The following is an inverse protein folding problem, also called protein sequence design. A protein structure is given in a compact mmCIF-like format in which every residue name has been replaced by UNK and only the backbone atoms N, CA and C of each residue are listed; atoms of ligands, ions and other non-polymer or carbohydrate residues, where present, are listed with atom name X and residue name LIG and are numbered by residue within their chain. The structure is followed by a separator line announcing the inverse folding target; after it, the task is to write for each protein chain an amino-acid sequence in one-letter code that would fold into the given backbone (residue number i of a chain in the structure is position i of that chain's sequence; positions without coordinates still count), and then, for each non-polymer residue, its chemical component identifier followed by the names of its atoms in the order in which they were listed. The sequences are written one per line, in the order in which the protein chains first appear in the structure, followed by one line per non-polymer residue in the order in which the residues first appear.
data_IF_471710288218
#
_entry.id   IF_471710288218
#
_cell.length_a   1.000
_cell.length_b   1.000
_cell.length_c   1.000
_cell.angle_alpha   90.00
_cell.angle_beta   90.00
_cell.angle_gamma   90.00
#
_symmetry.space_group_name_H-M   'P 1'
#
loop_
_entity.id
_entity.type
_entity.pdbx_description
1 polymer ?
#
# COMPACT_ATOMS: atom_id res chain seq x y z
N UNK A 1 12.97 -10.79 14.87
CA UNK A 1 12.57 -9.40 14.48
C UNK A 1 11.39 -9.26 14.74
N UNK A 2 10.78 -8.18 14.83
CA UNK A 2 9.55 -7.84 15.70
C UNK A 2 8.61 -8.09 14.50
N UNK A 3 8.71 -8.41 13.40
CA UNK A 3 7.90 -9.15 12.28
C UNK A 3 7.59 -10.11 12.40
N UNK A 4 8.90 -11.41 13.42
CA UNK A 4 8.77 -12.66 13.53
C UNK A 4 7.76 -12.64 14.95
N UNK A 5 8.17 -11.74 15.94
CA UNK A 5 7.50 -12.04 17.09
C UNK A 5 6.49 -11.66 17.21
N UNK A 6 6.13 -10.48 15.89
CA UNK A 6 4.23 -10.62 16.46
C UNK A 6 3.61 -11.58 15.86
N UNK A 7 4.40 -12.01 14.61
CA UNK A 7 3.72 -13.12 14.12
C UNK A 7 3.20 -14.30 14.83
N UNK A 8 3.91 -14.77 15.69
CA UNK A 8 4.58 -15.95 16.76
C UNK A 8 3.25 -15.43 17.96
N UNK A 9 2.78 -14.06 18.20
CA UNK A 9 1.87 -13.49 18.90
C UNK A 9 0.88 -13.97 18.54
N UNK A 10 0.28 -14.33 17.05
CA UNK A 10 -0.92 -13.84 16.82
C UNK A 10 -0.74 -15.66 15.66
N UNK A 11 -0.20 -16.37 16.37
CA UNK A 11 -0.42 -17.86 15.74
C UNK A 11 0.00 -18.01 14.21
N UNK A 12 0.92 -17.23 13.74
CA UNK A 12 1.12 -17.55 12.03
C UNK A 12 2.82 -18.51 11.89
N UNK A 13 2.60 -19.20 11.61
CA UNK A 13 3.72 -19.99 11.05
C UNK A 13 4.25 -19.61 9.98
N UNK A 14 5.30 -20.54 9.64
CA UNK A 14 6.12 -20.42 8.17
C UNK A 14 5.40 -21.13 6.97
N UNK A 15 4.50 -22.18 7.31
CA UNK A 15 3.86 -22.20 7.04
C UNK A 15 2.75 -21.35 5.97
N UNK A 16 1.86 -20.55 6.61
CA UNK A 16 0.59 -19.58 6.66
C UNK A 16 1.23 -18.07 6.40
N UNK A 17 2.77 -17.65 6.67
CA UNK A 17 3.22 -15.81 6.39
C UNK A 17 4.77 -16.89 6.14
N UNK A 18 4.79 -15.38 5.18
CA UNK A 18 6.56 -15.54 4.43
C UNK A 18 6.60 -14.15 4.41
N UNK A 19 8.20 -13.47 5.40
CA UNK A 19 8.58 -12.18 5.67
C UNK A 19 9.40 -12.18 5.07
N UNK A 20 9.88 -11.03 4.08
CA UNK A 20 10.60 -11.31 2.82
C UNK A 20 11.20 -9.64 2.95
N UNK A 21 12.28 -9.35 3.98
CA UNK A 21 13.18 -8.41 3.79
C UNK A 21 13.60 -7.83 2.26
N UNK A 22 13.67 -6.93 1.78
CA UNK A 22 13.64 -6.43 0.76
C UNK A 22 12.24 -5.23 0.28
N UNK A 23 13.27 -4.23 -1.10
CA UNK A 23 12.89 -3.22 -1.46
C UNK A 23 11.64 -3.84 -2.37
N UNK A 24 10.63 -3.09 -1.67
CA UNK A 24 9.28 -3.00 -2.28
C UNK A 24 8.97 -3.17 -3.58
N UNK A 25 9.55 -1.67 -3.76
CA UNK A 25 9.30 -1.86 -5.53
C UNK A 25 10.07 -2.84 -6.20
N UNK A 26 11.24 -2.95 -5.47
CA UNK A 26 11.91 -4.18 -6.54
C UNK A 26 11.33 -5.65 -6.33
N UNK A 27 10.74 -5.89 -5.08
CA UNK A 27 10.26 -7.05 -4.70
C UNK A 27 8.52 -6.88 -5.81
N UNK A 28 7.82 -6.30 -6.24
CA UNK A 28 6.71 -6.39 -7.26
C UNK A 28 7.10 -6.04 -8.68
N UNK A 29 8.14 -5.54 -9.31
CA UNK A 29 9.25 -5.32 -10.49
C UNK A 29 9.37 -6.94 -10.90
N UNK A 30 9.86 -7.75 -9.71
CA UNK A 30 10.49 -9.13 -9.63
C UNK A 30 9.22 -10.13 -10.13
N UNK A 31 7.91 -9.95 -8.76
CA UNK A 31 6.95 -10.79 -8.90
C UNK A 31 6.01 -10.40 -10.13
N UNK A 32 6.32 -9.35 -10.57
CA UNK A 32 5.34 -9.06 -11.76
C UNK A 32 5.99 -9.72 -13.16
N UNK A 33 7.22 -9.47 -13.42
CA UNK A 33 8.64 -10.99 -14.14
C UNK A 33 8.19 -12.13 -14.14
N UNK A 34 7.96 -12.70 -12.86
CA UNK A 34 7.39 -14.10 -12.79
C UNK A 34 6.12 -14.38 -13.00
N UNK A 35 5.58 -13.17 -13.41
CA UNK A 35 4.14 -13.66 -13.47
C UNK A 35 2.98 -14.17 -12.02
N UNK A 36 3.76 -13.74 -11.16
CA UNK A 36 3.06 -14.07 -9.95
C UNK A 36 1.77 -13.29 -9.66
N UNK A 37 0.37 -13.57 -9.00
CA UNK A 37 -0.44 -13.32 -8.93
C UNK A 37 -1.20 -13.61 -7.62
N UNK A 38 -1.78 -12.58 -7.17
CA UNK A 38 -2.33 -12.44 -5.70
C UNK A 38 -3.70 -12.22 -5.88
N UNK A 39 -4.52 -11.71 -4.52
CA UNK A 39 -5.90 -11.92 -4.59
C UNK A 39 -6.17 -11.15 -3.79
N UNK A 40 -5.50 -10.39 -3.00
CA UNK A 40 -5.26 -9.28 -1.99
C UNK A 40 -3.97 -8.47 -2.68
N UNK A 41 -3.46 -6.95 -2.80
CA UNK A 41 -2.63 -6.19 -2.74
C UNK A 41 -2.50 -5.39 -1.60
N UNK A 42 -1.67 -5.37 -0.44
CA UNK A 42 -2.01 -4.10 0.24
C UNK A 42 -0.22 -3.33 0.14
N UNK A 43 -0.62 -2.04 -0.15
CA UNK A 43 0.27 -1.26 -0.27
C UNK A 43 0.64 -0.24 0.79
N UNK A 44 1.19 0.30 1.84
CA UNK A 44 1.34 1.11 2.90
C UNK A 44 3.07 1.72 2.68
N UNK A 45 3.43 2.47 1.59
CA UNK A 45 4.37 2.85 1.85
C UNK A 45 4.24 4.34 3.22
N UNK A 46 5.93 4.46 3.26
CA UNK A 46 5.89 5.88 4.08
C UNK A 46 6.47 6.77 2.73
N UNK A 47 5.93 8.04 3.76
CA UNK A 47 5.54 9.41 2.61
C UNK A 47 7.17 9.38 1.96
N UNK A 48 8.35 9.15 2.97
CA UNK A 48 9.60 9.16 2.35
C UNK A 48 10.19 8.48 3.50
N UNK A 49 11.62 8.52 2.99
CA UNK A 49 12.66 7.34 3.50
C UNK A 49 14.08 8.38 3.56
N UNK A 50 14.75 8.29 4.67
CA UNK A 50 15.99 9.02 4.58
C UNK A 50 17.14 7.63 5.25
N UNK A 51 17.75 7.02 3.75
CA UNK A 51 18.99 5.81 4.41
C UNK A 51 20.34 6.41 4.25
N UNK A 52 20.84 6.63 5.25
CA UNK A 52 22.57 7.24 5.41
C UNK A 52 23.32 6.88 4.01
N UNK A 53 23.96 7.77 3.60
CA UNK A 53 24.84 7.66 2.35
C UNK A 53 24.02 7.27 1.26
N UNK A 54 22.93 7.59 1.11
CA UNK A 54 21.73 7.44 -0.31
C UNK A 54 21.01 8.64 -0.28
N UNK A 55 20.09 8.43 -2.09
CA UNK A 55 19.31 9.65 -2.30
C UNK A 55 17.99 9.53 -1.46
N UNK A 56 17.38 11.11 -1.09
CA UNK A 56 16.52 10.45 -0.26
C UNK A 56 15.45 9.59 -1.07
N UNK A 57 14.30 9.16 -0.68
CA UNK A 57 13.45 8.64 -1.32
C UNK A 57 12.08 9.58 -0.72
N UNK A 58 11.35 9.98 -1.85
CA UNK A 58 9.81 10.36 -1.74
C UNK A 58 8.70 9.55 -2.49
N UNK A 59 7.91 9.52 -1.97
CA UNK A 59 6.57 8.75 -2.35
C UNK A 59 5.93 9.52 -3.79
N UNK A 60 6.02 10.07 -3.31
CA UNK A 60 5.47 11.84 -5.04
C UNK A 60 6.23 11.17 -6.09
N UNK A 61 7.53 10.92 -5.78
CA UNK A 61 8.66 10.46 -7.12
C UNK A 61 8.25 8.81 -7.61
N UNK A 62 8.47 8.37 -6.84
CA UNK A 62 7.69 6.42 -7.26
C UNK A 62 6.19 6.26 -7.35
N UNK A 63 5.43 6.88 -7.23
CA UNK A 63 3.81 6.29 -6.74
C UNK A 63 3.09 5.60 -8.04
N UNK A 64 3.51 6.52 -9.03
CA UNK A 64 2.97 5.38 -10.37
C UNK A 64 3.46 4.17 -10.36
N UNK A 65 4.38 4.07 -10.02
CA UNK A 65 5.98 3.08 -10.21
C UNK A 65 5.06 1.83 -9.76
N UNK A 66 4.44 2.09 -8.12
CA UNK A 66 4.15 1.66 -7.22
C UNK A 66 2.80 1.13 -7.47
N UNK A 67 1.65 1.66 -7.98
CA UNK A 67 0.75 1.55 -8.79
C UNK A 67 0.88 0.56 -9.73
N UNK A 68 1.62 0.55 -10.83
CA UNK A 68 1.73 0.38 -11.79
C UNK A 68 2.20 -1.64 -11.71
N UNK A 69 2.94 -1.29 -11.12
CA UNK A 69 3.52 -2.79 -10.55
C UNK A 69 2.68 -3.75 -9.43
N UNK A 70 2.06 -2.97 -8.39
CA UNK A 70 1.17 -3.51 -7.86
C UNK A 70 -0.27 -3.91 -8.77
N UNK A 71 -0.55 -3.04 -9.67
CA UNK A 71 -1.93 -3.81 -10.56
C UNK A 71 -1.36 -4.63 -11.28
N UNK A 72 -0.08 -4.71 -11.98
CA UNK A 72 0.38 -5.97 -12.34
C UNK A 72 0.61 -7.37 -11.94
N UNK A 73 0.53 -7.12 -10.81
CA UNK A 73 0.48 -8.76 -9.66
C UNK A 73 -0.64 -8.98 -9.10
N UNK A 74 -1.56 -7.80 -9.35
CA UNK A 74 -3.16 -8.37 -9.19
C UNK A 74 -3.74 -9.31 -10.04
N UNK A 75 -4.83 -9.84 -9.51
CA UNK A 75 -5.49 -11.01 -10.47
C UNK A 75 -6.69 -10.04 -10.43
N UNK A 76 -7.56 -11.11 -11.94
CA UNK A 76 -8.28 -10.56 -12.19
C UNK A 76 -9.36 -10.61 -10.47
N UNK A 77 -10.28 -9.48 -10.69
CA UNK A 77 -11.09 -9.90 -8.94
C UNK A 77 -10.74 -9.53 -7.89
N UNK A 78 -9.49 -9.30 -7.51
CA UNK A 78 -8.52 -9.34 -6.70
C UNK A 78 -9.00 -7.60 -6.19
N UNK A 79 -8.28 -7.69 -4.74
CA UNK A 79 -8.57 -6.15 -4.03
C UNK A 79 -7.07 -5.74 -4.27
N UNK A 80 -6.85 -4.15 -4.94
CA UNK A 80 -6.08 -3.26 -4.14
C UNK A 80 -6.47 -2.62 -3.22
N UNK A 81 -5.67 -2.72 -1.95
CA UNK A 81 -5.81 -1.67 -1.18
C UNK A 81 -4.18 -0.62 -0.96
N UNK A 82 -4.69 0.97 -1.19
CA UNK A 82 -3.44 1.61 -0.90
C UNK A 82 -3.70 2.43 -0.39
N UNK A 83 -3.09 2.82 0.92
CA UNK A 83 -3.01 3.20 2.40
C UNK A 83 -1.53 4.20 1.88
N UNK A 84 -1.37 6.01 2.25
CA UNK A 84 -0.22 6.59 2.73
C UNK A 84 -0.61 7.45 3.91
N UNK A 85 0.21 7.89 4.57
CA UNK A 85 0.31 9.03 4.94
C UNK A 85 1.02 10.31 4.92
N UNK A 86 0.42 10.65 4.07
CA UNK A 86 0.88 11.78 2.72
C UNK A 86 0.11 12.56 2.98
N UNK A 87 0.88 14.04 3.68
CA UNK A 87 -0.18 15.40 3.74
C UNK A 87 -0.75 16.04 2.08
N UNK A 88 -0.26 15.73 1.36
CA UNK A 88 -0.90 16.49 -0.14
C UNK A 88 -1.82 15.25 -1.04
N UNK A 89 -1.63 13.86 -0.16
CA UNK A 89 -2.06 12.77 -0.92
C UNK A 89 -3.35 12.66 0.34
N UNK A 90 -4.59 13.67 0.07
CA UNK A 90 -5.85 12.96 0.80
C UNK A 90 -6.20 11.55 -0.23
N UNK A 91 -7.40 11.03 0.50
CA UNK A 91 -8.48 10.14 -0.39
C UNK A 91 -9.05 10.52 -1.74
N UNK A 92 -9.03 11.69 -2.02
CA UNK A 92 -9.54 12.32 -3.29
C UNK A 92 -8.66 12.37 -4.03
N UNK A 93 -7.42 13.08 -3.96
CA UNK A 93 -6.31 12.44 -4.76
C UNK A 93 -5.45 11.51 -4.84
N UNK A 94 -5.54 11.11 -3.61
CA UNK A 94 -4.80 9.48 -4.36
C UNK A 94 -5.89 8.39 -5.37
N UNK A 95 -7.32 8.55 -4.85
CA UNK A 95 -8.00 8.10 -5.97
C UNK A 95 -8.02 8.63 -7.11
N UNK A 96 -7.76 9.89 -7.66
CA UNK A 96 -7.77 10.11 -9.15
C UNK A 96 -6.30 9.49 -9.58
N UNK A 97 -5.33 9.54 -8.40
CA UNK A 97 -4.37 8.98 -9.49
C UNK A 97 -4.20 7.19 -9.64
N UNK A 98 -5.09 6.83 -9.02
CA UNK A 98 -5.18 4.94 -8.92
C UNK A 98 -6.26 5.15 -10.39
N UNK A 99 -7.48 5.98 -10.34
CA UNK A 99 -8.36 6.27 -10.94
C UNK A 99 -7.47 6.10 -12.95
N UNK A 100 -6.67 6.80 -12.93
CA UNK A 100 -5.95 6.91 -13.83
C UNK A 100 -5.29 5.87 -14.63
N UNK A 101 -4.74 4.96 -13.30
CA UNK A 101 -3.90 4.02 -14.05
C UNK A 101 -4.59 2.52 -13.89
N UNK A 102 -6.28 2.47 -13.76
CA UNK A 102 -7.52 1.34 -13.40
C UNK A 102 -7.53 1.03 -14.92
N UNK A 103 -7.80 -0.21 -15.70
CA UNK A 103 -8.03 -0.63 -16.36
C UNK A 103 -9.82 -0.46 -16.46
N UNK A 104 -10.36 -0.55 -17.67
CA UNK A 104 -12.06 -0.16 -18.28
C UNK A 104 -12.90 -1.50 -16.63
N UNK A 105 -12.42 -2.52 -16.46
CA UNK A 105 -13.08 -3.58 -15.69
C UNK A 105 -13.30 -2.98 -14.37
N UNK A 106 -11.96 -2.24 -14.06
CA UNK A 106 -11.34 -2.25 -12.73
C UNK A 106 -12.11 -1.14 -11.94
N UNK A 107 -12.67 -1.07 -10.99
CA UNK A 107 -13.20 0.36 -10.03
C UNK A 107 -12.67 0.86 -8.54
N UNK A 108 -12.59 1.82 -8.10
CA UNK A 108 -12.45 2.32 -6.90
C UNK A 108 -13.90 2.16 -6.01
N UNK A 109 -13.93 0.94 -5.19
CA UNK A 109 -14.62 0.65 -4.34
C UNK A 109 -15.21 1.21 -3.16
N UNK A 110 -13.90 1.76 -2.38
CA UNK A 110 -13.82 2.89 -0.90
C UNK A 110 -12.72 3.62 -1.28
N UNK A 111 -13.26 4.41 -1.04
CA UNK A 111 -12.12 5.91 -0.59
C UNK A 111 -12.02 6.75 0.85
N UNK A 112 -10.91 6.52 1.40
CA UNK A 112 -11.63 7.93 2.80
C UNK A 112 -10.09 8.07 3.29
N UNK A 113 -10.62 9.58 3.88
CA UNK A 113 -9.29 10.15 5.13
C UNK A 113 -9.57 9.61 6.32
N UNK A 114 -8.14 8.72 7.17
CA UNK A 114 -8.20 8.04 8.22
C UNK A 114 -7.80 9.37 9.19
N UNK A 115 -8.63 9.07 10.45
CA UNK A 115 -8.59 9.93 11.43
C UNK A 115 -8.83 8.83 12.71
N UNK A 116 -7.87 9.57 13.57
CA UNK A 116 -7.55 8.47 15.01
C UNK A 116 -8.33 9.47 16.28
N UNK A 117 -9.58 9.43 16.53
CA UNK A 117 -10.20 9.80 17.77
C UNK A 117 -9.69 9.93 18.78
N UNK A 118 -9.48 11.43 19.10
CA UNK A 118 -9.49 12.24 20.74
C UNK A 118 -10.24 11.24 21.87
N UNK A 119 -9.60 11.29 22.74
CA UNK A 119 -10.39 10.26 24.06
C UNK A 119 -11.03 11.66 24.65
N UNK A 120 -12.03 11.44 24.78
CA UNK A 120 -13.21 12.34 25.83
C UNK A 120 -13.63 13.90 24.95
N UNK A 121 -13.38 13.63 23.33
CA UNK A 121 -13.40 14.98 22.44
C UNK A 121 -14.03 14.50 21.04
N UNK A 122 -14.34 15.62 20.80
CA UNK A 122 -14.75 15.40 19.07
C UNK A 122 -13.70 15.84 18.19
N UNK A 123 -12.33 15.73 18.50
CA UNK A 123 -11.50 15.90 18.11
C UNK A 123 -10.44 14.82 17.09
N UNK A 124 -10.33 15.37 16.20
CA UNK A 124 -9.46 13.97 15.13
C UNK A 124 -8.30 14.34 14.71
N UNK A 125 -7.10 13.38 14.92
CA UNK A 125 -5.90 13.71 14.54
C UNK A 125 -6.00 12.84 13.18
N UNK A 126 -5.41 13.26 12.11
CA UNK A 126 -5.49 13.20 10.38
C UNK A 126 -4.44 12.04 10.58
N UNK A 127 -4.70 10.73 10.39
CA UNK A 127 -4.19 9.32 10.37
C UNK A 127 -3.68 8.91 8.56
N UNK A 128 -3.48 9.78 7.69
CA UNK A 128 -3.18 9.07 6.04
C UNK A 128 -4.84 9.33 5.29
N UNK A 129 -4.75 8.39 4.22
CA UNK A 129 -5.74 8.25 3.61
C UNK A 129 -5.83 6.29 3.19
N UNK A 130 -6.99 6.46 2.01
CA UNK A 130 -6.73 4.73 2.06
C UNK A 130 -8.02 4.69 1.03
N UNK A 131 -7.25 3.87 -0.19
CA UNK A 131 -8.14 3.83 -1.26
C UNK A 131 -8.57 2.32 -1.70
N UNK A 132 -9.43 1.62 -1.88
CA UNK A 132 -9.22 0.21 -2.36
C UNK A 132 -10.17 0.04 -3.33
N UNK A 133 -9.45 -0.80 -4.62
CA UNK A 133 -10.03 -1.08 -5.44
C UNK A 133 -10.00 -2.49 -5.73
N UNK A 134 -11.34 -2.64 -6.68
CA UNK A 134 -11.07 -4.27 -7.09
C UNK A 134 -11.28 -4.04 -8.42
N UNK A 135 -9.78 -4.98 -8.47
CA UNK A 135 -9.14 -4.91 -10.14
C UNK A 135 -10.14 -6.12 -11.49
#
# INVERSE_FOLDING_TARGET
SWAKDNAALNDFSASNLRLIPDDALSFLKREARRENKYDVVILDPPSFSRIEGKKSWKLEDVIYDFIENALAVCKKGSLLVFSCHHQALDARVLANILQGELSKSSKIIAAQDLAIPEENSSRLLPAGSVVTCLI
#
